data_IF_094579653735
#
_entry.id   IF_094579653735
#
_cell.length_a   1.000
_cell.length_b   1.000
_cell.length_c   1.000
_cell.angle_alpha   90.00
_cell.angle_beta   90.00
_cell.angle_gamma   90.00
#
_symmetry.space_group_name_H-M   'P 1'
#
loop_
_entity.id
_entity.type
_entity.pdbx_description
1 polymer ?
#
# COMPACT_ATOMS: atom_id res chain seq x y z
N UNK A 1 4.45 14.80 3.50
CA UNK A 1 2.96 13.71 3.67
C UNK A 1 3.56 13.39 1.71
N UNK A 2 3.10 11.96 1.17
CA UNK A 2 3.00 12.10 0.23
C UNK A 2 1.74 12.28 -0.33
N UNK A 3 2.00 13.10 -1.67
CA UNK A 3 0.72 13.80 -2.86
C UNK A 3 -0.17 12.77 -2.82
N UNK A 4 -1.34 12.92 -3.08
CA UNK A 4 -2.58 11.92 -3.73
C UNK A 4 -2.69 12.51 -5.20
N UNK A 5 -2.02 13.61 -5.15
CA UNK A 5 -2.12 14.12 -6.71
C UNK A 5 -0.67 13.94 -7.54
N UNK A 6 -0.08 13.84 -6.98
CA UNK A 6 1.25 13.35 -7.24
C UNK A 6 1.01 11.78 -7.79
N UNK A 7 0.48 10.94 -7.10
CA UNK A 7 -0.23 9.67 -7.15
C UNK A 7 -0.74 9.21 -8.47
N UNK A 8 -1.70 10.27 -8.45
CA UNK A 8 -2.63 10.27 -9.95
C UNK A 8 -1.74 10.23 -11.20
N UNK A 9 -0.79 11.66 -11.19
CA UNK A 9 -0.38 11.93 -11.60
C UNK A 9 0.83 10.75 -13.02
N UNK A 10 1.16 9.97 -11.88
CA UNK A 10 1.62 9.17 -12.37
C UNK A 10 1.10 7.58 -12.61
N UNK A 11 -0.30 7.30 -11.98
CA UNK A 11 -0.99 6.38 -13.02
C UNK A 11 -1.88 6.97 -13.65
N UNK A 12 -1.73 7.84 -14.18
CA UNK A 12 -2.47 8.55 -15.91
C UNK A 12 -1.14 8.38 -16.38
N UNK A 13 -0.38 8.67 -16.16
CA UNK A 13 0.78 8.91 -17.10
C UNK A 13 1.61 7.31 -17.49
N UNK A 14 1.55 6.78 -16.59
CA UNK A 14 2.75 5.38 -17.08
C UNK A 14 1.70 4.15 -17.15
N UNK A 15 1.99 3.02 -17.66
CA UNK A 15 1.15 2.07 -17.43
C UNK A 15 1.90 0.81 -17.00
N UNK A 16 3.23 1.11 -16.57
CA UNK A 16 3.79 -0.20 -15.62
C UNK A 16 3.58 -0.15 -14.21
N UNK A 17 3.34 -0.46 -13.21
CA UNK A 17 2.90 -0.43 -11.73
C UNK A 17 4.71 -0.30 -11.53
N UNK A 18 5.72 -1.20 -11.68
CA UNK A 18 6.93 -1.57 -11.28
C UNK A 18 7.75 -0.48 -11.57
N UNK A 19 7.41 1.17 -12.33
CA UNK A 19 7.80 1.70 -12.62
C UNK A 19 7.62 3.23 -11.81
N UNK A 20 6.07 2.97 -11.21
CA UNK A 20 5.80 3.74 -10.56
C UNK A 20 6.13 3.29 -9.60
N UNK A 21 6.33 2.40 -9.08
CA UNK A 21 6.76 1.56 -7.55
C UNK A 21 8.41 2.05 -7.62
N UNK A 22 9.16 2.11 -8.13
CA UNK A 22 10.51 2.39 -8.30
C UNK A 22 10.33 4.04 -7.96
N UNK A 23 9.85 4.82 -8.59
CA UNK A 23 9.81 6.19 -8.86
C UNK A 23 9.40 6.69 -7.62
N UNK A 24 8.64 6.06 -6.41
CA UNK A 24 8.18 6.70 -5.77
C UNK A 24 9.06 6.04 -4.84
N UNK A 25 9.65 4.93 -4.62
CA UNK A 25 11.22 4.15 -3.75
C UNK A 25 12.29 5.30 -3.31
N UNK A 26 12.43 5.78 -4.88
CA UNK A 26 13.91 7.00 -4.92
C UNK A 26 12.73 8.46 -4.49
N UNK A 27 11.75 8.72 -4.45
CA UNK A 27 11.30 9.93 -3.96
C UNK A 27 10.99 9.88 -2.08
N UNK A 28 10.85 8.60 -1.72
CA UNK A 28 10.63 8.75 -0.42
C UNK A 28 12.39 8.32 0.31
N UNK A 29 13.55 7.43 -0.61
CA UNK A 29 14.75 7.36 0.02
C UNK A 29 15.81 9.26 -0.01
N UNK A 30 14.60 9.81 -1.23
CA UNK A 30 15.21 11.04 -1.06
C UNK A 30 15.19 12.06 0.15
N UNK A 31 13.87 12.08 0.47
CA UNK A 31 12.90 12.83 1.55
C UNK A 31 13.94 11.81 2.95
N UNK A 32 13.99 10.52 3.25
CA UNK A 32 14.56 9.90 4.51
C UNK A 32 16.13 10.17 4.35
N UNK A 33 16.87 10.27 3.31
CA UNK A 33 18.28 11.05 2.85
C UNK A 33 18.19 12.42 3.60
N UNK A 34 17.23 13.30 3.70
CA UNK A 34 17.63 14.79 4.01
C UNK A 34 17.18 14.46 5.58
N UNK A 35 16.77 13.51 6.10
CA UNK A 35 16.27 13.30 7.52
C UNK A 35 17.41 12.86 8.25
N UNK A 36 17.94 11.75 7.93
CA UNK A 36 19.05 10.82 8.99
C UNK A 36 20.68 10.77 8.34
N UNK A 37 20.96 11.22 6.98
CA UNK A 37 22.13 11.51 6.98
C UNK A 37 22.36 10.27 6.64
N UNK A 38 22.00 9.49 5.76
CA UNK A 38 22.20 7.63 6.24
C UNK A 38 23.41 7.38 4.55
N UNK A 39 24.54 6.33 4.19
CA UNK A 39 24.46 6.52 3.59
C UNK A 39 23.97 5.90 2.23
N UNK A 40 24.16 6.32 0.79
CA UNK A 40 23.44 6.55 -0.16
C UNK A 40 23.66 5.21 -0.90
N UNK A 41 22.99 4.01 -1.00
CA UNK A 41 23.21 2.95 -2.25
C UNK A 41 22.74 3.40 -3.04
N UNK A 42 23.46 2.70 -4.34
CA UNK A 42 22.68 3.69 -5.77
C UNK A 42 21.59 2.73 -6.15
N UNK A 43 21.17 1.22 -5.55
CA UNK A 43 19.90 0.55 -6.08
C UNK A 43 19.22 0.60 -5.22
N UNK A 44 17.81 1.07 -5.51
CA UNK A 44 16.46 0.62 -4.22
C UNK A 44 16.46 -0.61 -4.20
N UNK A 45 16.17 -1.08 -2.59
CA UNK A 45 15.91 -2.30 -2.30
C UNK A 45 15.02 -2.73 -2.27
N UNK A 46 14.47 -4.31 -2.40
CA UNK A 46 13.24 -4.62 -2.14
C UNK A 46 12.49 -4.43 -0.80
N UNK A 47 12.92 -4.00 0.28
CA UNK A 47 11.92 -3.22 1.24
C UNK A 47 11.61 -1.87 1.42
N UNK A 48 12.81 -1.29 0.27
CA UNK A 48 11.82 -0.25 -0.09
C UNK A 48 10.81 0.18 -0.95
N UNK A 49 10.98 -0.95 -2.34
CA UNK A 49 9.73 -1.04 -3.22
C UNK A 49 8.92 -1.65 -2.78
N UNK A 50 8.48 -2.69 -1.60
CA UNK A 50 7.52 -2.89 -0.90
C UNK A 50 6.98 -1.80 -0.16
N UNK A 51 7.93 -1.05 0.53
CA UNK A 51 7.25 -0.16 1.24
C UNK A 51 7.01 1.14 0.35
N UNK A 52 7.08 1.52 -0.87
CA UNK A 52 6.83 2.16 -1.63
C UNK A 52 4.97 1.71 -2.38
N UNK A 53 4.99 0.41 -2.58
CA UNK A 53 3.84 -0.38 -3.00
C UNK A 53 3.24 -0.33 -1.93
N UNK A 54 3.11 -0.51 -0.97
CA UNK A 54 2.05 -0.65 0.60
C UNK A 54 1.44 1.10 0.44
N UNK A 55 2.03 1.95 0.55
CA UNK A 55 1.93 3.08 0.18
C UNK A 55 0.89 3.52 -0.93
N UNK A 56 1.09 3.31 -2.10
CA UNK A 56 0.37 3.14 -3.27
C UNK A 56 -1.12 2.46 -2.80
N UNK A 57 -0.87 1.02 -2.64
CA UNK A 57 -2.31 -0.01 -2.54
C UNK A 57 -2.84 0.99 -1.29
N UNK A 58 -2.49 1.49 0.18
CA UNK A 58 -3.31 1.71 0.70
C UNK A 58 -4.25 3.61 0.31
N UNK A 59 -3.11 4.42 -0.16
CA UNK A 59 -3.86 5.64 -1.22
C UNK A 59 -5.14 5.06 -2.12
N UNK A 60 -4.83 4.13 -2.46
CA UNK A 60 -5.57 3.97 -3.85
C UNK A 60 -6.90 3.37 -2.96
N UNK A 61 -6.64 2.48 -2.02
CA UNK A 61 -7.96 1.39 -0.99
C UNK A 61 -8.52 2.78 -0.69
N UNK A 62 -7.57 3.36 0.14
CA UNK A 62 -8.21 4.75 1.08
C UNK A 62 -9.31 5.66 -0.02
N UNK A 63 -9.14 5.55 -0.96
CA UNK A 63 -10.25 6.62 -2.01
C UNK A 63 -11.73 5.69 -2.56
N UNK A 64 -10.83 4.68 -2.87
CA UNK A 64 -12.18 3.30 -3.87
C UNK A 64 -12.62 2.67 -3.02
N UNK A 65 -12.32 2.55 -1.30
CA UNK A 65 -13.06 2.14 -0.45
C UNK A 65 -13.04 2.75 0.93
N UNK A 66 -13.29 3.66 0.94
CA UNK A 66 -13.36 4.89 2.29
C UNK A 66 -14.32 4.33 3.07
N UNK A 67 -15.31 4.20 2.96
CA UNK A 67 -16.73 3.71 3.99
C UNK A 67 -16.38 2.35 4.25
N UNK A 68 -15.90 1.41 3.60
CA UNK A 68 -15.32 0.20 3.62
C UNK A 68 -14.40 0.10 4.69
N UNK A 69 -13.43 0.41 4.40
CA UNK A 69 -12.55 0.47 4.94
C UNK A 69 -12.49 1.68 7.08
N UNK A 70 -13.25 2.53 6.66
CA UNK A 70 -13.84 3.34 8.21
C UNK A 70 -14.40 2.48 8.94
N UNK A 71 -15.64 1.25 8.45
CA UNK A 71 -16.79 0.57 8.98
C UNK A 71 -15.55 -0.28 9.50
N UNK A 72 -14.43 -1.62 9.14
CA UNK A 72 -13.87 -2.01 9.11
C UNK A 72 -12.73 -1.69 10.72
N UNK A 73 -12.52 -0.22 10.61
CA UNK A 73 -11.21 0.61 11.73
C UNK A 73 -12.63 0.32 12.44
N UNK A 74 -14.05 0.27 13.08
CA UNK A 74 -15.17 0.38 14.15
C UNK A 74 -15.45 -0.69 14.19
N UNK A 75 -14.75 -1.81 13.56
CA UNK A 75 -15.42 -3.26 13.78
C UNK A 75 -16.62 -3.74 13.12
N UNK A 76 -17.25 -2.38 12.26
CA UNK A 76 -18.61 -2.40 11.65
C UNK A 76 -18.47 -3.59 10.21
N UNK A 77 -19.67 -4.00 9.65
CA UNK A 77 -19.79 -4.75 8.90
C UNK A 77 -19.61 -3.80 7.84
N UNK A 78 -19.21 -4.52 6.69
CA UNK A 78 -18.99 -3.35 5.10
C UNK A 78 -19.38 -3.78 4.50
N UNK A 79 -19.78 -3.45 2.98
CA UNK A 79 -20.87 -3.42 1.86
C UNK A 79 -20.88 -4.83 1.72
N UNK A 80 -22.32 -5.23 1.33
CA UNK A 80 -22.47 -6.75 0.71
C UNK A 80 -21.60 -7.39 -0.19
N UNK A 81 -20.67 -6.62 -1.09
CA UNK A 81 -20.14 -7.10 -2.10
C UNK A 81 -18.54 -7.25 -1.13
N UNK A 82 -18.31 -6.88 -0.36
CA UNK A 82 -17.18 -6.83 -0.14
C UNK A 82 -17.30 -7.60 1.13
N UNK A 83 -17.72 -8.25 2.24
CA UNK A 83 -18.12 -9.01 3.21
C UNK A 83 -18.02 -10.20 3.02
N UNK A 84 -18.32 -11.10 1.89
CA UNK A 84 -18.51 -11.94 0.94
C UNK A 84 -17.01 -12.20 1.08
N UNK A 85 -15.92 -11.57 1.48
CA UNK A 85 -14.10 -11.77 1.05
C UNK A 85 -14.03 -12.29 2.41
N UNK A 86 -14.49 -11.89 3.78
CA UNK A 86 -14.01 -12.07 4.81
C UNK A 86 -12.92 -10.57 4.72
N UNK A 87 -13.29 -9.07 4.32
CA UNK A 87 -12.48 -8.84 4.92
C UNK A 87 -11.87 -7.94 6.07
N UNK A 88 -10.55 -7.75 6.17
CA UNK A 88 -10.23 -6.76 7.36
C UNK A 88 -8.80 -5.57 6.78
N UNK A 89 -8.19 -4.82 8.18
CA UNK A 89 -7.16 -4.93 7.84
C UNK A 89 -6.40 -5.11 8.48
N UNK A 90 -5.14 -5.26 7.61
CA UNK A 90 -3.62 -5.49 8.35
C UNK A 90 -2.96 -4.98 8.95
N UNK A 91 -1.69 -5.45 9.64
CA UNK A 91 -1.41 -4.39 10.93
C UNK A 91 -0.31 -2.95 9.62
N UNK A 92 -0.28 -2.74 8.58
CA UNK A 92 0.11 -1.97 8.42
C UNK A 92 -1.24 -0.88 7.30
N UNK A 93 -2.68 -0.96 7.94
CA UNK A 93 -3.69 -0.35 7.54
C UNK A 93 -4.25 -0.50 6.22
N UNK A 94 -4.24 -2.09 5.84
CA UNK A 94 -4.32 -2.09 4.52
C UNK A 94 -5.19 -2.67 4.62
N UNK A 95 -6.27 -2.83 3.40
CA UNK A 95 -7.34 -3.63 3.41
C UNK A 95 -6.86 -4.80 2.40
N UNK A 96 -7.44 -6.03 3.08
CA UNK A 96 -7.48 -7.42 2.58
C UNK A 96 -8.28 -8.49 2.58
N UNK A 97 -8.52 -9.30 2.23
CA UNK A 97 -9.78 -10.70 2.13
C UNK A 97 -9.28 -11.91 2.69
N UNK A 98 -9.93 -12.63 2.72
CA UNK A 98 -9.66 -13.94 3.25
C UNK A 98 -9.74 -14.82 1.97
N UNK A 99 -9.46 -16.69 2.71
CA UNK A 99 -9.58 -16.73 1.39
C UNK A 99 -8.80 -18.26 1.28
N UNK A 100 -7.86 -18.14 0.12
CA UNK A 100 -6.73 -19.03 -0.71
C UNK A 100 -5.23 -19.49 0.67
N UNK A 101 -5.07 -18.39 1.36
CA UNK A 101 -3.97 -18.45 2.23
C UNK A 101 -4.80 -18.66 3.80
N UNK A 102 -5.93 -19.00 3.75
CA UNK A 102 -6.20 -19.73 5.07
C UNK A 102 -6.48 -21.10 5.17
N UNK A 103 -6.05 -22.11 4.60
CA UNK A 103 -5.49 -23.39 4.38
C UNK A 103 -3.98 -23.51 3.73
N UNK A 104 -3.03 -22.56 3.78
CA UNK A 104 -1.84 -22.49 3.36
C UNK A 104 -1.19 -22.55 4.92
N UNK A 105 -0.01 -23.04 5.45
CA UNK A 105 1.13 -22.80 6.45
C UNK A 105 1.65 -21.61 6.35
N UNK A 106 1.23 -20.63 5.91
CA UNK A 106 1.87 -19.22 6.26
C UNK A 106 1.18 -18.69 6.79
N UNK A 107 1.96 -17.30 7.86
CA UNK A 107 1.19 -16.47 8.05
C UNK A 107 1.18 -15.35 7.27
N UNK A 108 0.01 -14.61 7.12
CA UNK A 108 0.01 -13.31 6.52
C UNK A 108 1.20 -12.51 6.74
N UNK A 109 2.14 -12.32 5.50
CA UNK A 109 3.20 -11.24 6.18
C UNK A 109 3.11 -10.39 7.45
N UNK A 110 3.55 -10.36 8.35
CA UNK A 110 3.70 -9.24 9.46
C UNK A 110 4.44 -8.07 8.18
#
# INVERSE_FOLDING_TARGET
MFDCTLLDSLLDRFSSLDKIVRIIAYCLRFINSLKIQAPRTIAVNQTELHSALLIIVRQVQGRCFTEDIAKLHHTQLCSPALRKLAPFLDSQGVLRVGGRLTHAAMPYEV
#
